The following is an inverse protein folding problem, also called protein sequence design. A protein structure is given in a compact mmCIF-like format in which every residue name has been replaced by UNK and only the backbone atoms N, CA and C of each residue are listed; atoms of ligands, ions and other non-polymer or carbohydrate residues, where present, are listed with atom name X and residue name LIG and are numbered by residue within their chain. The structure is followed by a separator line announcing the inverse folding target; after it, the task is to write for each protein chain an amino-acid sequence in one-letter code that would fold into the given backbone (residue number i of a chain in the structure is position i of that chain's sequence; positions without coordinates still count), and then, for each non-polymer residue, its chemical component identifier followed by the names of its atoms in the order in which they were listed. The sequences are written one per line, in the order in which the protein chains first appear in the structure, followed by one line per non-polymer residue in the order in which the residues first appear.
data_IF_683472350315
#
_entry.id   IF_683472350315
#
_cell.length_a   1.000
_cell.length_b   1.000
_cell.length_c   1.000
_cell.angle_alpha   90.00
_cell.angle_beta   90.00
_cell.angle_gamma   90.00
#
_symmetry.space_group_name_H-M   'P 1'
#
loop_
_entity.id
_entity.type
_entity.pdbx_description
1 polymer ?
#
# COMPACT_ATOMS: atom_id res chain seq x y z
N UNK A 1 1.49 2.54 -11.71
CA UNK A 1 1.56 3.19 -10.63
C UNK A 1 0.06 2.59 -9.56
N UNK A 2 0.60 2.25 -8.89
CA UNK A 2 -1.11 1.46 -7.62
C UNK A 2 -0.63 2.65 -6.32
N UNK A 3 -1.91 3.20 -6.08
CA UNK A 3 -1.72 3.74 -4.69
C UNK A 3 -3.22 3.45 -4.44
N UNK A 4 -3.66 3.51 -3.20
CA UNK A 4 -4.73 2.78 -2.09
C UNK A 4 -4.59 3.65 -0.98
N UNK A 5 -5.69 4.73 -0.62
CA UNK A 5 -5.57 5.55 0.43
C UNK A 5 -6.91 5.20 1.15
N UNK A 6 -6.92 4.86 2.55
CA UNK A 6 -7.95 4.62 3.38
C UNK A 6 -8.29 5.79 4.12
N UNK A 7 -9.04 6.20 4.80
CA UNK A 7 -9.20 6.91 6.20
C UNK A 7 -10.36 6.36 6.99
N UNK A 8 -10.24 6.70 8.27
CA UNK A 8 -11.43 6.63 9.29
C UNK A 8 -10.85 7.40 10.93
N UNK A 9 -12.30 8.73 10.79
CA UNK A 9 -11.59 9.23 11.69
C UNK A 9 -10.21 10.45 11.31
N UNK A 10 -9.11 9.95 12.45
CA UNK A 10 -8.18 10.90 12.40
C UNK A 10 -6.99 9.81 11.91
N UNK A 11 -7.13 8.76 11.62
CA UNK A 11 -6.46 7.66 10.91
C UNK A 11 -6.67 8.09 9.17
N UNK A 12 -5.20 7.86 8.89
CA UNK A 12 -4.77 7.31 7.48
C UNK A 12 -4.39 5.97 7.86
N UNK A 13 -4.47 5.04 6.55
CA UNK A 13 -3.41 4.31 5.79
C UNK A 13 -3.54 4.25 4.29
N UNK A 14 -2.19 4.47 3.78
CA UNK A 14 -1.76 4.67 2.54
C UNK A 14 -0.66 3.75 2.02
N UNK A 15 -1.24 2.43 0.66
CA UNK A 15 -0.56 1.73 0.10
C UNK A 15 0.11 2.51 -0.95
N UNK A 16 1.03 2.07 -1.51
CA UNK A 16 1.97 2.87 -2.31
C UNK A 16 2.65 1.72 -3.42
N UNK A 17 2.68 1.79 -4.61
CA UNK A 17 3.85 1.07 -5.33
C UNK A 17 4.01 1.58 -6.54
N UNK A 18 5.31 2.33 -6.45
CA UNK A 18 5.64 2.71 -7.78
C UNK A 18 6.92 2.41 -8.19
N UNK A 19 7.09 2.71 -9.75
CA UNK A 19 8.04 1.74 -10.56
C UNK A 19 9.27 2.84 -10.15
N UNK A 20 10.59 2.80 -10.11
CA UNK A 20 11.76 3.22 -9.77
C UNK A 20 12.84 3.01 -10.76
N UNK A 21 12.28 3.10 -11.82
CA UNK A 21 12.61 2.70 -13.16
C UNK A 21 13.58 1.35 -13.20
N UNK A 22 14.88 1.79 -13.65
CA UNK A 22 16.22 0.20 -13.44
C UNK A 22 16.13 -0.26 -11.62
N UNK A 23 15.81 0.76 -10.86
CA UNK A 23 16.02 -0.01 -9.54
C UNK A 23 14.98 -0.48 -9.33
N UNK A 24 14.03 -1.28 -10.33
CA UNK A 24 12.85 -2.07 -9.72
C UNK A 24 11.54 -0.97 -9.05
N UNK A 25 10.63 -1.62 -8.47
CA UNK A 25 9.57 -1.00 -7.47
C UNK A 25 9.51 -1.22 -6.26
N UNK A 26 9.06 0.43 -6.01
CA UNK A 26 9.23 0.36 -4.21
C UNK A 26 7.68 0.10 -4.11
N UNK A 27 7.69 -1.01 -2.83
CA UNK A 27 6.04 -1.16 -2.44
C UNK A 27 6.35 -0.64 -0.84
N UNK A 28 5.77 0.31 -0.09
CA UNK A 28 5.39 1.25 0.48
C UNK A 28 3.60 1.21 1.36
N UNK A 29 3.82 1.35 2.70
CA UNK A 29 2.51 1.44 3.49
C UNK A 29 3.07 2.15 4.56
N UNK A 30 1.81 3.02 4.86
CA UNK A 30 2.10 4.33 5.58
C UNK A 30 0.93 4.26 6.18
N UNK A 31 1.07 4.36 7.91
CA UNK A 31 -0.33 4.61 8.53
C UNK A 31 -0.08 5.87 9.41
N UNK A 32 -0.72 7.19 9.39
CA UNK A 32 -0.72 8.17 10.22
C UNK A 32 0.40 9.00 9.93
N UNK A 33 0.65 8.68 8.69
CA UNK A 33 2.21 9.67 8.40
C UNK A 33 3.63 8.88 8.56
N UNK A 34 3.54 7.72 9.24
CA UNK A 34 4.15 6.91 9.58
C UNK A 34 4.93 5.51 8.63
N UNK A 35 5.75 5.26 8.33
CA UNK A 35 6.18 4.25 7.11
C UNK A 35 6.21 2.77 8.08
N UNK A 36 4.89 2.19 7.91
CA UNK A 36 5.11 0.73 8.68
C UNK A 36 5.94 -0.22 7.97
N UNK A 37 5.52 -0.26 6.83
CA UNK A 37 6.43 -1.32 5.70
C UNK A 37 6.99 -0.03 4.35
N UNK A 38 8.41 -0.73 4.31
CA UNK A 38 8.85 0.01 2.70
C UNK A 38 10.21 -1.10 2.59
N UNK A 39 9.66 -1.37 1.16
CA UNK A 39 10.18 -2.72 0.66
C UNK A 39 11.16 -2.31 -0.54
N UNK A 40 11.66 -2.67 -1.43
CA UNK A 40 12.17 -2.60 -2.80
C UNK A 40 11.94 -3.89 -3.74
N UNK A 41 11.92 -4.00 -4.85
CA UNK A 41 11.45 -5.61 -5.16
C UNK A 41 12.14 -5.23 -6.42
N UNK A 42 13.08 -6.06 -7.03
CA UNK A 42 13.43 -6.24 -8.32
C UNK A 42 13.03 -7.13 -8.96
N UNK A 43 11.90 -8.23 -8.52
CA UNK A 43 10.99 -9.11 -9.41
C UNK A 43 9.23 -8.56 -9.66
N UNK A 44 8.85 -8.64 -10.43
CA UNK A 44 7.49 -8.52 -10.71
C UNK A 44 6.45 -9.41 -10.18
N UNK A 45 7.36 -10.48 -9.86
CA UNK A 45 5.54 -11.44 -9.13
C UNK A 45 5.98 -11.20 -7.66
N UNK A 46 6.91 -10.76 -6.78
CA UNK A 46 7.36 -10.13 -5.82
C UNK A 46 6.48 -8.52 -5.46
N UNK A 47 6.27 -8.01 -6.83
CA UNK A 47 4.84 -6.67 -6.47
C UNK A 47 3.93 -7.39 -6.88
N UNK A 48 3.47 -8.08 -7.73
CA UNK A 48 1.98 -8.25 -7.73
C UNK A 48 1.44 -9.20 -6.41
N UNK A 49 2.40 -10.01 -5.76
CA UNK A 49 1.77 -10.63 -4.32
C UNK A 49 1.81 -9.20 -3.31
N UNK A 50 2.39 -8.50 -3.41
CA UNK A 50 2.44 -7.57 -2.75
C UNK A 50 1.24 -6.59 -3.02
N UNK A 51 0.88 -6.24 -3.89
CA UNK A 51 -0.37 -5.94 -4.73
C UNK A 51 -1.57 -6.81 -4.20
N UNK A 52 -1.80 -7.63 -4.34
CA UNK A 52 -2.91 -8.38 -3.86
C UNK A 52 -2.88 -8.99 -2.64
N UNK A 53 -2.03 -8.60 -1.26
CA UNK A 53 -1.88 -8.34 -0.37
C UNK A 53 -2.46 -6.99 0.23
N UNK A 54 -2.22 -6.19 -0.22
CA UNK A 54 -2.73 -4.56 0.03
C UNK A 54 -3.93 -4.47 -0.45
N UNK A 55 -4.34 -5.24 -1.59
CA UNK A 55 -6.05 -5.24 -2.04
C UNK A 55 -6.84 -6.14 -0.93
N UNK A 56 -6.11 -7.32 0.22
CA UNK A 56 -6.93 -7.93 1.00
C UNK A 56 -7.05 -6.75 2.37
N UNK A 57 -5.77 -6.20 2.59
CA UNK A 57 -5.51 -5.45 3.59
C UNK A 57 -6.73 -4.08 3.52
N UNK A 58 -6.80 -3.69 2.29
CA UNK A 58 -7.82 -2.51 1.94
C UNK A 58 -8.76 -3.27 2.52
N UNK A 59 -9.25 -3.77 1.81
CA UNK A 59 -11.08 -4.35 1.89
C UNK A 59 -11.13 -5.14 3.41
N UNK A 60 -10.22 -5.32 4.44
CA UNK A 60 -10.45 -5.53 5.77
C UNK A 60 -10.84 -4.69 6.52
N UNK A 61 -9.79 -3.37 5.70
CA UNK A 61 -9.98 -2.33 6.53
C UNK A 61 -11.37 -1.64 5.80
N UNK A 62 -12.19 -1.47 4.74
CA UNK A 62 -13.45 -1.42 4.21
C UNK A 62 -14.72 -2.09 5.21
N UNK A 63 -14.28 -3.28 5.29
CA UNK A 63 -15.19 -3.95 6.07
C UNK A 63 -15.20 -3.16 7.97
N UNK A 64 -13.83 -3.08 8.14
CA UNK A 64 -13.75 -1.96 9.59
C UNK A 64 -14.27 -1.16 9.88
N UNK A 65 -15.28 -0.32 8.90
CA UNK A 65 -15.47 0.97 8.33
C UNK A 65 -14.42 2.65 8.06
N UNK A 66 -13.60 1.83 7.75
CA UNK A 66 -12.73 2.83 6.92
C UNK A 66 -13.29 2.85 5.41
N UNK A 67 -12.97 3.94 4.95
CA UNK A 67 -13.45 4.78 3.73
C UNK A 67 -12.45 5.15 2.82
N UNK A 68 -12.48 5.25 1.73
CA UNK A 68 -11.84 5.55 0.07
C UNK A 68 -11.68 7.29 0.53
N UNK A 69 -10.38 7.74 0.99
CA UNK A 69 -10.22 9.15 1.12
C UNK A 69 -9.62 9.51 -0.33
#
# INVERSE_FOLDING_TARGET
MYIRRLQKASHTRKFTITTTGASGWEVRDEQDSHVIRWVRYRDWHRVERARAAFAVEAALLEESGWNEA
#
